data_IF_365577013549
#
_entry.id   IF_365577013549
#
_cell.length_a   1.000
_cell.length_b   1.000
_cell.length_c   1.000
_cell.angle_alpha   90.00
_cell.angle_beta   90.00
_cell.angle_gamma   90.00
#
_symmetry.space_group_name_H-M   'P 1'
#
loop_
_entity.id
_entity.type
_entity.pdbx_description
1 polymer ?
#
# COMPACT_ATOMS: atom_id res chain seq x y z
N UNK A 1 -14.71 -3.47 -15.07
CA UNK A 1 -13.27 -3.57 -14.84
C UNK A 1 -13.65 -3.28 -13.42
N UNK A 2 -13.04 -4.16 -11.70
CA UNK A 2 -13.09 -4.52 -10.97
C UNK A 2 -13.02 -3.62 -10.08
N UNK A 3 -14.48 -2.61 -9.79
CA UNK A 3 -14.80 -1.63 -8.54
C UNK A 3 -14.44 -2.82 -7.43
N UNK A 4 -12.63 -2.11 -6.64
CA UNK A 4 -12.51 -2.69 -5.58
C UNK A 4 -13.51 -2.08 -4.75
N UNK A 5 -14.11 -3.37 -4.46
CA UNK A 5 -15.35 -2.28 -3.40
C UNK A 5 -14.43 -2.75 -1.88
N UNK A 6 -13.87 -1.77 -1.29
CA UNK A 6 -13.03 -1.86 -0.06
C UNK A 6 -14.01 -2.38 0.99
N UNK A 7 -14.47 -3.01 1.56
CA UNK A 7 -16.11 -3.11 2.32
C UNK A 7 -15.28 -4.14 3.31
N UNK A 8 -13.47 -3.85 4.11
CA UNK A 8 -13.22 -5.06 4.85
C UNK A 8 -12.60 -3.79 5.66
N UNK A 9 -12.71 -3.32 6.54
CA UNK A 9 -11.72 -2.77 7.94
C UNK A 9 -11.28 -2.51 8.01
N UNK A 10 -10.51 -1.15 7.06
CA UNK A 10 -9.02 -0.81 6.57
C UNK A 10 -8.51 -0.01 8.03
N UNK A 11 -9.25 0.39 8.51
CA UNK A 11 -9.30 1.30 9.95
C UNK A 11 -8.37 0.49 11.07
N UNK A 12 -8.07 -1.03 10.97
CA UNK A 12 -7.40 -1.79 11.67
C UNK A 12 -6.09 -2.44 10.90
N UNK A 13 -6.21 -2.68 9.61
CA UNK A 13 -5.08 -2.93 9.11
C UNK A 13 -3.63 -2.35 8.78
N UNK A 14 -3.82 -1.36 9.25
CA UNK A 14 -2.78 0.25 8.76
C UNK A 14 -2.36 0.05 10.55
N UNK A 15 -2.63 -0.62 11.05
CA UNK A 15 -1.94 -0.29 12.64
C UNK A 15 -0.51 -1.89 12.33
N UNK A 16 -0.60 -2.63 11.50
CA UNK A 16 0.15 -3.67 11.86
C UNK A 16 1.56 -4.07 10.28
N UNK A 17 1.83 -2.68 9.61
CA UNK A 17 2.48 -2.78 8.29
C UNK A 17 4.09 -2.13 9.07
N UNK A 18 4.58 -1.24 9.94
CA UNK A 18 5.93 -1.07 10.51
C UNK A 18 5.95 -2.12 11.68
N UNK A 19 6.90 -2.96 11.21
CA UNK A 19 7.76 -3.58 11.91
C UNK A 19 8.46 -2.85 13.41
N UNK A 20 7.82 -2.16 13.96
CA UNK A 20 8.14 -0.88 14.72
C UNK A 20 7.28 -0.43 15.83
N UNK A 21 6.01 -0.70 14.80
CA UNK A 21 4.89 0.04 15.84
C UNK A 21 3.58 -0.76 16.57
N UNK A 22 4.55 -1.86 17.43
CA UNK A 22 3.56 -2.61 18.36
C UNK A 22 3.37 -2.19 19.11
N UNK A 23 3.71 -1.29 19.46
CA UNK A 23 3.62 0.16 20.99
C UNK A 23 1.94 0.69 21.13
N UNK A 24 1.28 0.86 19.89
CA UNK A 24 0.05 1.32 20.46
C UNK A 24 -0.83 0.66 21.28
N UNK A 25 -0.52 1.90 22.55
CA UNK A 25 -0.86 1.98 24.07
C UNK A 25 -2.34 1.19 24.16
N UNK A 26 -2.82 0.16 23.55
CA UNK A 26 -4.04 -0.61 24.28
C UNK A 26 -3.78 -1.59 25.34
N UNK A 27 -3.10 -1.73 25.56
CA UNK A 27 -2.64 -2.81 26.87
C UNK A 27 -1.20 -2.80 27.39
N UNK A 28 -0.72 -2.33 28.80
CA UNK A 28 0.48 -2.17 29.17
C UNK A 28 1.33 -3.27 29.40
N UNK A 29 0.41 -4.73 28.49
CA UNK A 29 1.47 -5.62 28.23
C UNK A 29 2.08 -5.59 26.68
N UNK A 30 3.56 -6.07 27.18
CA UNK A 30 4.40 -6.45 26.12
C UNK A 30 4.43 -7.93 25.65
N UNK A 31 4.16 -8.71 24.62
CA UNK A 31 4.05 -9.52 24.29
C UNK A 31 5.00 -10.38 23.25
N UNK A 32 5.95 -11.54 23.25
CA UNK A 32 6.94 -12.01 22.91
C UNK A 32 6.53 -11.77 21.14
N UNK A 33 5.56 -12.02 20.71
CA UNK A 33 5.23 -12.10 19.69
C UNK A 33 3.49 -11.97 19.18
N UNK A 34 3.34 -11.98 18.01
CA UNK A 34 1.74 -11.80 17.18
C UNK A 34 0.85 -13.17 17.80
N UNK A 35 1.95 -14.18 17.71
CA UNK A 35 0.81 -15.30 18.64
C UNK A 35 0.06 -14.94 19.44
N UNK A 36 1.15 -14.65 20.63
CA UNK A 36 1.02 -14.96 21.94
C UNK A 36 0.11 -13.75 22.58
N UNK A 37 0.37 -12.62 21.62
CA UNK A 37 -0.85 -11.58 21.35
C UNK A 37 -2.24 -11.54 21.30
N UNK A 38 -2.86 -13.23 19.93
CA UNK A 38 -3.23 -13.29 19.78
C UNK A 38 -4.19 -14.25 21.10
N UNK A 39 -3.19 -15.01 21.43
CA UNK A 39 -3.99 -16.29 22.49
C UNK A 39 -3.96 -15.39 24.10
N UNK A 40 -3.29 -14.34 24.39
CA UNK A 40 -4.17 -13.13 25.43
C UNK A 40 -5.30 -12.98 25.25
N UNK A 41 -5.82 -12.02 24.25
CA UNK A 41 -7.00 -11.78 23.64
C UNK A 41 -7.92 -12.83 23.50
N UNK A 42 -7.89 -14.24 23.48
CA UNK A 42 -8.63 -15.03 23.24
C UNK A 42 -9.37 -15.03 25.09
N UNK A 43 -8.84 -14.66 25.93
CA UNK A 43 -9.51 -14.61 26.88
C UNK A 43 -9.82 -13.37 27.93
N UNK A 44 -8.36 -12.35 27.29
CA UNK A 44 -9.03 -11.16 27.88
C UNK A 44 -9.03 -10.03 27.17
N UNK A 45 -10.07 -9.16 27.39
CA UNK A 45 -10.47 -7.97 26.54
C UNK A 45 -9.14 -6.51 26.19
N UNK A 46 -8.40 -6.67 27.37
CA UNK A 46 -7.30 -5.48 27.31
C UNK A 46 -7.72 -4.16 26.31
N UNK A 47 -9.54 -3.70 26.63
CA UNK A 47 -9.74 -2.91 26.03
C UNK A 47 -10.12 -3.03 24.45
N UNK A 48 -9.87 -3.90 23.98
CA UNK A 48 -10.98 -4.22 22.88
C UNK A 48 -12.10 -4.57 22.96
N UNK A 49 -12.58 -4.43 21.72
CA UNK A 49 -14.52 -4.46 21.99
C UNK A 49 -14.61 -6.05 22.24
N UNK A 50 -14.20 -7.01 22.00
CA UNK A 50 -14.35 -8.42 21.77
C UNK A 50 -13.39 -9.08 22.03
N UNK A 51 -13.70 -10.45 22.87
CA UNK A 51 -12.47 -11.52 22.75
C UNK A 51 -12.37 -12.10 21.20
N UNK A 52 -10.83 -12.28 21.05
CA UNK A 52 -10.33 -13.41 20.01
C UNK A 52 -10.98 -15.09 19.78
N UNK A 53 -12.11 -14.90 19.21
CA UNK A 53 -12.62 -16.16 19.28
C UNK A 53 -12.11 -17.04 17.90
N UNK A 54 -13.00 -16.90 16.73
CA UNK A 54 -12.81 -17.77 15.58
C UNK A 54 -11.47 -17.30 14.59
N UNK A 55 -10.49 -18.12 14.35
CA UNK A 55 -9.85 -17.50 13.43
C UNK A 55 -10.10 -17.86 11.93
N UNK A 56 -10.26 -16.37 11.36
CA UNK A 56 -10.81 -16.53 10.20
C UNK A 56 -9.27 -16.97 9.66
N UNK A 57 -9.25 -18.69 9.37
CA UNK A 57 -8.01 -19.31 8.32
C UNK A 57 -8.05 -18.93 7.04
N UNK A 58 -6.64 -18.48 6.61
CA UNK A 58 -6.61 -18.60 5.11
C UNK A 58 -7.06 -19.90 4.26
N UNK A 59 -7.66 -19.75 3.14
CA UNK A 59 -7.43 -20.68 2.39
C UNK A 59 -6.77 -21.91 1.79
N UNK A 60 -6.63 -22.86 2.26
CA UNK A 60 -5.70 -24.30 1.34
C UNK A 60 -5.05 -23.68 0.53
N UNK A 61 -3.93 -23.14 -0.06
CA UNK A 61 -2.93 -22.99 -1.30
C UNK A 61 -2.83 -21.57 -2.02
N UNK A 62 -3.67 -20.93 -0.58
CA UNK A 62 -3.14 -19.32 -0.48
C UNK A 62 -1.69 -19.24 0.39
N UNK A 63 -1.25 -18.27 -0.49
CA UNK A 63 0.80 -17.73 0.22
C UNK A 63 0.30 -16.92 1.24
N UNK A 64 0.89 -16.01 1.92
CA UNK A 64 0.36 -15.33 2.79
C UNK A 64 0.46 -13.55 2.52
N UNK A 65 -0.68 -12.74 2.49
CA UNK A 65 -0.26 -11.33 2.53
C UNK A 65 0.70 -10.95 3.34
N UNK A 66 1.77 -10.06 2.83
CA UNK A 66 3.38 -9.67 3.49
C UNK A 66 3.35 -8.39 3.22
N UNK A 67 2.29 -7.47 2.52
CA UNK A 67 3.20 -6.21 1.61
C UNK A 67 2.08 -5.53 0.51
N UNK A 68 0.80 -4.52 1.36
CA UNK A 68 0.02 -3.84 0.89
C UNK A 68 -0.78 -4.79 -0.28
N UNK A 69 -1.21 -6.24 0.28
CA UNK A 69 -2.22 -6.79 -1.33
C UNK A 69 -1.04 -8.03 -1.03
N UNK A 70 0.64 -7.71 -1.55
CA UNK A 70 1.21 -8.79 -2.41
C UNK A 70 1.72 -9.86 -1.71
N UNK A 71 1.47 -10.78 -2.30
CA UNK A 71 1.96 -12.24 -1.77
C UNK A 71 2.71 -12.81 -1.47
N UNK A 72 3.18 -14.02 -0.51
CA UNK A 72 4.42 -14.32 -0.03
C UNK A 72 5.23 -14.69 -1.49
N UNK A 73 4.85 -15.30 -1.86
CA UNK A 73 5.44 -16.42 -3.50
C UNK A 73 5.68 -14.82 -4.59
N UNK A 74 4.62 -13.81 -4.78
CA UNK A 74 4.75 -13.01 -5.49
C UNK A 74 6.19 -12.14 -5.47
N UNK A 75 6.36 -11.66 -3.85
CA UNK A 75 7.28 -10.89 -3.05
C UNK A 75 8.83 -12.07 -3.60
N UNK A 76 8.50 -13.27 -3.06
CA UNK A 76 9.76 -13.70 -3.51
C UNK A 76 10.35 -13.63 -4.69
N UNK A 77 9.53 -13.62 -5.91
CA UNK A 77 9.39 -13.40 -7.14
C UNK A 77 10.00 -12.71 -7.90
N UNK A 78 9.35 -11.22 -7.01
CA UNK A 78 10.00 -9.80 -7.37
C UNK A 78 11.47 -10.03 -7.03
N UNK A 79 11.07 -10.12 -5.95
CA UNK A 79 13.12 -10.26 -5.05
C UNK A 79 14.09 -10.80 -6.37
N UNK A 80 13.33 -11.75 -6.81
CA UNK A 80 14.23 -12.77 -7.75
C UNK A 80 14.40 -11.97 -9.23
N UNK A 81 13.64 -11.95 -9.74
CA UNK A 81 13.76 -10.48 -10.81
C UNK A 81 14.39 -9.12 -10.44
N UNK A 82 14.65 -8.51 -9.50
CA UNK A 82 14.74 -7.34 -9.17
C UNK A 82 16.27 -7.66 -8.74
N UNK A 83 16.92 -9.28 -8.55
CA UNK A 83 18.32 -9.53 -8.31
C UNK A 83 18.90 -9.47 -10.01
N UNK A 84 18.02 -10.12 -11.02
CA UNK A 84 18.27 -10.72 -12.00
C UNK A 84 18.57 -9.00 -12.84
N UNK A 85 17.68 -8.49 -12.52
CA UNK A 85 17.88 -6.90 -12.91
C UNK A 85 18.99 -6.40 -13.04
N UNK A 86 19.58 -6.24 -11.39
CA UNK A 86 20.89 -5.50 -10.98
C UNK A 86 22.06 -6.48 -11.28
N UNK A 87 21.83 -7.43 -12.32
CA UNK A 87 22.86 -8.17 -13.37
C UNK A 87 23.52 -9.62 -12.38
N UNK A 88 22.76 -9.88 -11.55
CA UNK A 88 23.00 -10.97 -10.72
C UNK A 88 22.41 -12.13 -11.97
N UNK A 89 23.11 -13.44 -11.60
CA UNK A 89 23.21 -14.47 -12.15
C UNK A 89 23.28 -15.87 -11.12
N UNK A 90 23.02 -16.95 -11.56
CA UNK A 90 22.87 -18.23 -11.47
C UNK A 90 22.75 -18.43 -9.99
N UNK A 91 23.85 -19.12 -8.96
CA UNK A 91 24.19 -19.10 -7.53
C UNK A 91 23.87 -17.79 -6.51
N UNK A 92 24.44 -16.91 -7.28
CA UNK A 92 24.90 -15.37 -6.77
C UNK A 92 23.48 -14.85 -6.41
N UNK A 93 22.30 -15.26 -7.48
CA UNK A 93 20.88 -14.58 -6.63
C UNK A 93 20.36 -15.30 -5.62
N UNK A 94 20.95 -16.72 -5.47
CA UNK A 94 20.32 -17.08 -4.26
C UNK A 94 21.14 -16.95 -2.98
N UNK A 95 22.20 -16.45 -3.05
CA UNK A 95 22.71 -15.86 -2.37
C UNK A 95 22.90 -14.65 -1.49
N UNK A 96 22.15 -13.66 -3.09
CA UNK A 96 21.42 -12.76 -2.49
C UNK A 96 19.83 -12.71 -1.62
N UNK A 97 19.15 -13.59 -2.12
CA UNK A 97 17.98 -13.89 -1.60
C UNK A 97 18.20 -14.37 -0.09
N UNK A 98 19.07 -14.92 0.04
CA UNK A 98 19.19 -15.73 1.59
C UNK A 98 20.40 -15.05 2.30
N UNK A 99 20.75 -13.49 1.87
CA UNK A 99 21.76 -13.30 2.61
C UNK A 99 21.55 -11.62 2.89
N UNK A 100 22.39 -11.00 3.45
CA UNK A 100 22.33 -9.52 3.90
C UNK A 100 21.38 -8.70 3.07
N UNK A 101 21.76 -8.61 1.24
CA UNK A 101 21.13 -8.17 0.52
C UNK A 101 19.66 -8.11 0.19
N UNK A 102 19.23 -9.55 1.13
CA UNK A 102 17.48 -9.58 0.89
C UNK A 102 16.88 -8.35 1.07
N UNK A 103 17.32 -7.51 2.09
CA UNK A 103 16.29 -6.13 2.64
C UNK A 103 16.46 -5.28 1.67
N UNK A 104 17.53 -5.35 1.41
CA UNK A 104 17.61 -4.20 0.18
C UNK A 104 17.31 -4.49 -1.45
N UNK A 105 17.18 -5.87 -1.77
CA UNK A 105 16.21 -5.99 -2.66
C UNK A 105 14.47 -5.76 -2.47
N UNK A 106 14.23 -6.35 -1.11
CA UNK A 106 12.50 -6.05 -0.77
C UNK A 106 12.76 -4.35 -0.72
N UNK A 107 13.58 -3.34 -0.02
CA UNK A 107 13.32 -2.43 -0.12
C UNK A 107 13.28 -1.30 -1.96
N UNK A 108 13.97 -2.14 -2.71
CA UNK A 108 13.66 -1.81 -4.42
C UNK A 108 12.62 -2.27 -5.24
N UNK A 109 11.91 -3.72 -4.49
CA UNK A 109 10.98 -4.04 -4.93
C UNK A 109 9.55 -2.91 -4.07
N UNK A 110 9.80 -2.84 -2.98
CA UNK A 110 8.55 -2.01 -2.13
C UNK A 110 8.86 -0.43 -3.12
N UNK A 111 9.63 0.11 -3.35
CA UNK A 111 9.91 1.25 -3.89
C UNK A 111 9.51 1.01 -5.47
N UNK A 112 9.04 0.27 -6.08
CA UNK A 112 8.83 0.03 -7.36
C UNK A 112 7.26 -0.62 -7.31
N UNK A 113 7.28 -1.15 -6.31
CA UNK A 113 5.74 -1.78 -6.28
C UNK A 113 4.47 -1.05 -6.91
N UNK A 114 4.60 0.49 -6.43
CA UNK A 114 3.38 1.13 -7.71
C UNK A 114 3.15 0.74 -8.70
N UNK A 115 4.26 0.39 -9.60
CA UNK A 115 4.28 0.23 -11.03
C UNK A 115 3.45 -1.06 -11.19
N UNK A 116 3.44 -2.05 -10.42
CA UNK A 116 2.42 -2.90 -10.57
C UNK A 116 0.83 -2.60 -10.64
N UNK A 117 0.63 -1.36 -9.65
CA UNK A 117 -0.70 -1.08 -9.64
C UNK A 117 -1.67 -1.11 -10.46
N UNK A 118 -3.07 -1.15 -10.41
CA UNK A 118 -4.26 -0.64 -11.57
C UNK A 118 -4.54 0.56 -11.96
N UNK A 119 -4.37 1.46 -10.70
CA UNK A 119 -3.76 3.22 -10.60
C UNK A 119 -3.22 3.49 -11.26
N UNK A 120 -1.87 2.83 -11.39
CA UNK A 120 -0.52 3.53 -11.70
C UNK A 120 -1.12 3.06 -13.40
N UNK A 121 -1.07 4.25 -14.70
CA UNK A 121 -0.88 4.31 -15.59
C UNK A 121 0.20 5.42 -16.48
N UNK A 122 1.49 4.87 -15.97
CA UNK A 122 2.53 5.12 -16.70
C UNK A 122 2.27 6.24 -17.21
N UNK A 123 3.13 6.76 -18.64
CA UNK A 123 3.46 8.15 -18.93
C UNK A 123 2.22 8.41 -19.73
N UNK A 124 1.19 8.02 -19.41
CA UNK A 124 0.33 9.26 -20.17
C UNK A 124 -0.24 10.28 -20.33
N UNK A 125 -0.71 11.36 -20.42
CA UNK A 125 -0.71 12.51 -20.89
C UNK A 125 -2.21 13.24 -20.00
N UNK A 126 -2.40 14.50 -19.50
CA UNK A 126 -3.02 15.19 -18.60
C UNK A 126 -4.58 14.81 -19.54
N UNK A 127 -4.46 15.05 -20.66
CA UNK A 127 -6.08 14.81 -21.81
C UNK A 127 -6.42 13.51 -21.51
N UNK A 128 -5.46 12.68 -21.88
CA UNK A 128 -5.56 10.99 -21.61
C UNK A 128 -6.10 10.34 -20.60
N UNK A 129 -5.72 11.16 -18.96
CA UNK A 129 -6.16 10.59 -18.05
C UNK A 129 -7.49 11.16 -17.84
N UNK A 130 -8.07 12.26 -18.13
CA UNK A 130 -9.19 13.16 -17.85
C UNK A 130 -10.00 12.33 -19.07
N UNK A 131 -9.81 11.82 -19.88
CA UNK A 131 -10.50 11.15 -20.93
C UNK A 131 -10.46 9.64 -20.30
N UNK A 132 -9.46 9.30 -19.49
CA UNK A 132 -10.37 7.91 -18.67
C UNK A 132 -10.88 7.84 -17.20
N UNK A 133 -10.76 8.80 -16.57
CA UNK A 133 -11.73 9.02 -15.83
C UNK A 133 -13.00 9.41 -15.86
N UNK A 134 -13.42 10.24 -17.38
CA UNK A 134 -14.85 10.49 -17.60
C UNK A 134 -15.52 9.06 -18.09
N UNK A 135 -14.20 8.06 -18.80
CA UNK A 135 -15.04 7.24 -19.12
C UNK A 135 -15.42 6.26 -18.09
N UNK A 136 -15.12 6.26 -17.19
CA UNK A 136 -15.72 5.49 -15.46
C UNK A 136 -16.70 6.29 -14.98
N UNK A 137 -17.23 7.38 -15.46
CA UNK A 137 -18.60 8.43 -15.44
C UNK A 137 -18.61 9.19 -14.52
N UNK A 138 -17.17 9.89 -14.20
CA UNK A 138 -16.35 10.77 -13.37
C UNK A 138 -17.32 10.67 -11.47
N UNK A 139 -17.00 9.39 -11.05
CA UNK A 139 -17.30 9.50 -10.33
C UNK A 139 -16.34 10.15 -9.00
N UNK A 140 -16.76 10.59 -8.09
CA UNK A 140 -16.15 11.16 -6.98
C UNK A 140 -15.52 10.82 -6.09
N UNK A 141 -13.90 10.85 -5.75
CA UNK A 141 -12.89 10.03 -5.54
C UNK A 141 -12.18 9.39 -7.06
N UNK A 142 -12.60 9.18 -7.83
CA UNK A 142 -11.76 8.48 -8.89
C UNK A 142 -10.54 8.63 -8.89
N UNK A 143 -9.76 8.09 -9.39
CA UNK A 143 -7.88 8.65 -9.21
C UNK A 143 -7.39 7.87 -10.14
N UNK A 144 -6.18 8.20 -11.06
CA UNK A 144 -4.69 7.53 -11.20
C UNK A 144 -3.81 8.52 -10.91
N UNK A 145 -2.54 8.01 -11.10
CA UNK A 145 -1.06 8.42 -10.66
C UNK A 145 -0.94 7.91 -12.16
N UNK A 146 -0.32 9.14 -12.50
CA UNK A 146 0.74 8.99 -14.06
C UNK A 146 1.97 9.92 -13.67
N UNK A 147 3.44 9.49 -14.56
CA UNK A 147 4.41 9.81 -14.50
C UNK A 147 4.80 10.88 -15.53
N UNK A 148 5.63 12.02 -15.03
CA UNK A 148 5.87 12.90 -16.48
C UNK A 148 7.06 13.12 -16.51
N UNK A 149 7.47 12.66 -18.08
CA UNK A 149 8.87 12.76 -18.09
C UNK A 149 9.21 13.88 -18.31
N UNK A 150 8.77 14.81 -18.64
CA UNK A 150 9.54 15.90 -18.92
C UNK A 150 9.68 16.56 -17.25
N UNK A 151 9.25 16.43 -16.28
CA UNK A 151 10.01 16.70 -14.94
C UNK A 151 10.50 16.11 -14.00
N UNK A 152 10.39 14.52 -14.36
CA UNK A 152 10.50 13.21 -13.80
C UNK A 152 9.64 13.48 -12.68
N UNK A 153 8.33 14.02 -12.51
CA UNK A 153 7.23 13.85 -11.06
C UNK A 153 6.35 13.16 -11.83
N UNK A 154 5.57 12.80 -10.53
CA UNK A 154 4.38 12.15 -10.56
C UNK A 154 3.47 12.67 -10.60
N UNK A 155 2.31 12.52 -11.14
CA UNK A 155 0.92 13.26 -11.09
C UNK A 155 -0.24 12.34 -10.30
N UNK A 156 -1.11 12.63 -9.65
CA UNK A 156 -2.07 12.42 -9.10
C UNK A 156 -3.03 13.26 -10.09
N UNK A 157 -4.09 12.19 -10.88
CA UNK A 157 -5.24 12.82 -11.08
C UNK A 157 -6.97 12.52 -10.24
N UNK A 158 -7.22 13.23 -10.04
CA UNK A 158 -9.02 13.01 -8.88
C UNK A 158 -9.83 13.79 -9.86
N UNK A 159 -10.74 12.92 -9.46
CA UNK A 159 -12.18 13.33 -9.76
C UNK A 159 -13.03 13.92 -9.03
N UNK A 160 -13.02 15.38 -8.69
CA UNK A 160 -13.70 15.76 -7.28
C UNK A 160 -14.93 16.59 -8.09
N UNK A 161 -15.85 17.17 -7.54
CA UNK A 161 -17.33 17.28 -8.01
C UNK A 161 -17.96 17.56 -9.84
N UNK A 162 -17.11 16.17 -9.96
CA UNK A 162 -17.57 15.80 -11.83
C UNK A 162 -16.48 16.48 -12.43
N UNK A 163 -15.50 17.35 -12.02
CA UNK A 163 -14.31 17.95 -12.30
C UNK A 163 -12.73 17.27 -11.91
N UNK A 164 -12.00 17.31 -13.13
CA UNK A 164 -10.77 16.32 -12.75
C UNK A 164 -9.46 17.30 -12.52
N UNK A 165 -9.20 17.23 -10.94
CA UNK A 165 -8.22 18.02 -10.70
C UNK A 165 -6.78 17.21 -10.42
N UNK A 166 -5.25 17.91 -10.83
CA UNK A 166 -4.18 17.48 -11.06
C UNK A 166 -3.32 18.28 -9.46
N UNK A 167 -2.55 16.75 -9.19
CA UNK A 167 -1.85 17.32 -7.86
C UNK A 167 -0.42 17.09 -8.33
N UNK A 168 0.86 17.80 -8.04
CA UNK A 168 2.00 17.71 -8.25
C UNK A 168 2.41 16.58 -7.44
N UNK A 169 3.34 15.40 -7.69
CA UNK A 169 3.83 14.74 -6.73
C UNK A 169 5.01 14.91 -6.97
N UNK A 170 6.35 15.45 -5.95
CA UNK A 170 7.43 16.09 -6.32
C UNK A 170 8.55 15.08 -5.67
N UNK A 171 10.00 14.70 -6.02
CA UNK A 171 10.80 14.22 -4.92
C UNK A 171 11.45 15.45 -4.41
N UNK A 172 11.80 15.39 -3.07
CA UNK A 172 12.44 15.91 -2.40
C UNK A 172 13.47 14.97 -1.39
N UNK A 173 14.59 15.07 -1.40
CA UNK A 173 15.76 14.18 -0.46
C UNK A 173 15.33 12.99 -0.96
N UNK A 174 14.84 12.54 -2.12
CA UNK A 174 15.24 11.16 -2.04
C UNK A 174 13.11 10.66 -1.43
N UNK A 175 12.10 11.50 -1.44
CA UNK A 175 11.29 11.54 -0.41
C UNK A 175 9.94 12.08 -1.37
N UNK A 176 9.16 11.77 -1.23
CA UNK A 176 7.64 12.11 -2.37
C UNK A 176 6.93 12.71 -1.43
N UNK A 177 6.09 14.03 -1.56
CA UNK A 177 5.17 14.78 -1.53
C UNK A 177 4.12 15.54 -2.45
N UNK A 178 3.30 15.71 -1.67
CA UNK A 178 1.75 15.97 -2.74
C UNK A 178 1.98 17.29 -2.63
N UNK A 179 2.51 18.50 -3.78
CA UNK A 179 2.37 20.33 -3.12
C UNK A 179 3.26 20.84 -1.77
N UNK A 180 4.30 19.53 -1.51
CA UNK A 180 4.75 19.80 -0.28
C UNK A 180 4.47 19.91 1.13
N UNK A 181 3.20 19.17 0.83
CA UNK A 181 2.97 18.34 2.39
C UNK A 181 3.54 17.43 3.07
N UNK A 182 3.22 16.08 3.67
CA UNK A 182 3.76 15.20 4.03
C UNK A 182 4.59 14.47 2.84
N UNK A 183 5.55 14.04 3.69
CA UNK A 183 6.47 13.41 2.77
C UNK A 183 6.53 11.53 2.85
N UNK A 184 6.86 11.30 1.75
CA UNK A 184 7.12 9.67 1.93
C UNK A 184 7.79 8.79 0.97
N UNK A 185 8.33 7.87 2.02
CA UNK A 185 9.48 7.34 1.14
C UNK A 185 8.46 6.84 -0.15
N UNK A 186 7.56 6.06 -0.66
CA UNK A 186 7.16 5.18 -1.61
C UNK A 186 5.87 6.56 -2.42
N UNK A 187 5.62 6.10 -3.44
CA UNK A 187 4.44 6.56 -4.22
C UNK A 187 3.31 5.21 -3.75
N UNK A 188 3.80 4.32 -3.32
CA UNK A 188 2.35 3.43 -2.71
C UNK A 188 2.25 4.52 -1.46
N UNK A 189 3.02 4.43 -0.61
CA UNK A 189 2.45 5.25 1.09
C UNK A 189 1.33 6.44 0.48
N UNK A 190 2.02 7.06 -0.48
CA UNK A 190 0.76 8.29 -1.02
C UNK A 190 -0.44 7.89 -1.64
N UNK A 191 -0.46 6.72 -2.10
CA UNK A 191 -1.60 5.89 -2.45
C UNK A 191 -2.98 5.33 -1.67
N UNK A 192 -2.05 5.11 -0.28
CA UNK A 192 -2.54 4.71 0.49
C UNK A 192 -3.35 5.47 1.48
N UNK A 193 -2.33 6.44 1.81
CA UNK A 193 -3.06 7.61 2.74
C UNK A 193 -4.42 8.22 1.56
N UNK A 194 -4.38 8.32 0.16
CA UNK A 194 -4.92 8.94 -0.49
C UNK A 194 -7.17 8.32 -0.33
N UNK A 195 -6.44 7.03 -0.33
CA UNK A 195 -7.24 5.89 -0.22
C UNK A 195 -8.46 5.88 1.26
N UNK A 196 -7.43 6.38 2.56
CA UNK A 196 -7.89 6.53 3.63
C UNK A 196 -8.49 7.51 3.34
N UNK A 197 -8.02 8.29 3.36
CA UNK A 197 -8.79 10.00 3.37
C UNK A 197 -10.24 9.83 2.40
N UNK A 198 -10.02 9.35 1.46
CA UNK A 198 -11.50 8.99 0.49
C UNK A 198 -12.23 7.96 1.34
N UNK A 199 -11.50 7.27 2.12
CA UNK A 199 -12.81 6.12 3.02
C UNK A 199 -13.05 7.03 3.81
N UNK A 200 -12.43 7.77 5.05
CA UNK A 200 -12.84 8.31 6.30
C UNK A 200 -13.92 9.74 5.70
N UNK A 201 -13.63 10.21 4.74
CA UNK A 201 -14.45 11.56 4.06
C UNK A 201 -15.90 10.95 4.12
N UNK A 202 -15.81 9.77 2.93
CA UNK A 202 -16.96 8.57 2.51
C UNK A 202 -17.87 8.52 3.65
N UNK A 203 -17.24 7.99 4.47
CA UNK A 203 -17.89 7.31 5.96
C UNK A 203 -18.63 8.49 6.59
N UNK A 204 -17.95 9.51 6.87
CA UNK A 204 -18.41 10.39 7.90
C UNK A 204 -19.01 11.70 7.31
N UNK A 205 -19.66 11.72 5.73
CA UNK A 205 -20.18 12.12 5.31
C UNK A 205 -21.87 11.64 4.93
N UNK A 206 -21.49 9.73 5.41
CA UNK A 206 -22.85 8.88 5.37
C UNK A 206 -23.69 8.76 7.05
N UNK A 207 -22.74 8.92 7.68
CA UNK A 207 -23.13 8.75 9.03
C UNK A 207 -23.74 10.43 9.66
N UNK A 208 -23.48 11.77 8.97
CA UNK A 208 -23.85 13.15 9.10
C UNK A 208 -25.12 13.18 8.32
#
# INVERSE_FOLDING_TARGET
MLLFNVNVSLTKIMQFNTTNDINSNISSHKFVGPVELVQHHSTQLDGFLTLAQLPLNRPVGMSPIVLQGLNANDLEHNLRLKAIEMGLKGQSVEEALNGPMRNHLRFLVIKDLHLLQPWYHHTIRRYEAESRLASEGNQDGAFLVRYRKEDRTYVLSLTSQNEPKHYRIEEYLSRWSIEGGQYFETIMEVSVLLIYIYIMLYIYLSVC
#
